data_IF_030814781852
#
_entry.id   IF_030814781852
#
_cell.length_a   1.000
_cell.length_b   1.000
_cell.length_c   1.000
_cell.angle_alpha   90.00
_cell.angle_beta   90.00
_cell.angle_gamma   90.00
#
_symmetry.space_group_name_H-M   'P 1'
#
loop_
_entity.id
_entity.type
_entity.pdbx_description
1 polymer ?
#
# COMPACT_ATOMS: atom_id res chain seq x y z
N UNK A 1 -4.62 28.09 -20.44
CA UNK A 1 -3.81 28.58 -19.14
C UNK A 1 -4.94 27.56 -17.82
N UNK A 2 -6.15 27.74 -18.08
CA UNK A 2 -6.55 26.56 -16.82
C UNK A 2 -6.50 25.19 -17.25
N UNK A 3 -6.68 24.82 -18.44
CA UNK A 3 -6.83 23.09 -19.06
C UNK A 3 -5.28 22.69 -18.52
N UNK A 4 -4.51 23.25 -18.26
CA UNK A 4 -3.30 22.94 -18.51
C UNK A 4 -2.69 22.51 -16.81
N UNK A 5 -3.14 23.68 -15.71
CA UNK A 5 -3.01 23.63 -14.50
C UNK A 5 -3.52 21.71 -14.13
N UNK A 6 -4.98 21.75 -14.69
CA UNK A 6 -5.93 20.47 -13.85
C UNK A 6 -5.27 19.59 -14.61
N UNK A 7 -4.64 19.44 -15.79
CA UNK A 7 -4.38 18.39 -16.28
C UNK A 7 -3.15 17.80 -15.74
N UNK A 8 -2.26 19.04 -15.04
CA UNK A 8 -1.17 18.65 -14.60
C UNK A 8 -0.96 18.05 -12.80
N UNK A 9 -2.58 18.87 -12.44
CA UNK A 9 -2.90 18.21 -10.87
C UNK A 9 -3.56 16.35 -11.12
N UNK A 10 -4.32 16.18 -12.21
CA UNK A 10 -4.84 15.20 -12.40
C UNK A 10 -2.96 14.38 -12.44
N UNK A 11 -2.73 14.77 -13.48
CA UNK A 11 -1.48 13.45 -13.85
C UNK A 11 -0.30 13.08 -12.98
N UNK A 12 -0.22 14.37 -11.67
CA UNK A 12 0.15 14.60 -10.42
C UNK A 12 -0.29 13.53 -9.65
N UNK A 13 -1.45 13.48 -9.65
CA UNK A 13 -2.45 12.67 -8.28
C UNK A 13 -2.17 10.77 -8.61
N UNK A 14 -2.10 10.45 -10.64
CA UNK A 14 -2.00 9.21 -10.73
C UNK A 14 -0.61 8.68 -10.62
N UNK A 15 0.39 9.77 -10.87
CA UNK A 15 1.99 9.08 -10.84
C UNK A 15 2.37 8.81 -9.19
N UNK A 16 1.41 9.77 -8.13
CA UNK A 16 1.68 9.22 -6.73
C UNK A 16 0.67 8.24 -6.10
N UNK A 17 -0.60 7.62 -6.92
CA UNK A 17 -1.23 6.71 -6.95
C UNK A 17 -0.41 5.11 -7.55
N UNK A 18 0.15 5.47 -8.53
CA UNK A 18 0.99 4.19 -9.40
C UNK A 18 2.37 4.10 -8.47
N UNK A 19 3.46 5.07 -7.71
CA UNK A 19 4.01 4.99 -6.69
C UNK A 19 3.18 3.81 -5.86
N UNK A 20 2.52 4.41 -5.24
CA UNK A 20 1.63 3.42 -3.99
C UNK A 20 1.35 2.19 -4.38
N UNK A 21 1.09 1.84 -5.61
CA UNK A 21 0.79 1.07 -5.75
C UNK A 21 1.90 -0.38 -5.92
N UNK A 22 2.88 0.69 -6.32
CA UNK A 22 4.20 -0.24 -7.26
C UNK A 22 5.02 -0.74 -5.27
N UNK A 23 4.68 -0.07 -4.55
CA UNK A 23 5.11 0.15 -2.97
C UNK A 23 4.33 -1.31 -2.45
N UNK A 24 3.27 -0.79 -2.67
CA UNK A 24 2.42 -1.88 -2.01
C UNK A 24 2.68 -3.77 -2.76
N UNK A 25 2.70 -3.94 -4.17
CA UNK A 25 2.86 -4.99 -4.98
C UNK A 25 4.51 -5.69 -4.07
N UNK A 26 5.61 -4.68 -4.48
CA UNK A 26 6.88 -5.09 -3.63
C UNK A 26 6.42 -5.31 -1.97
N UNK A 27 6.08 -4.55 -1.22
CA UNK A 27 5.94 -4.56 0.29
C UNK A 27 5.14 -6.19 0.59
N UNK A 28 3.90 -6.49 -0.72
CA UNK A 28 3.40 -8.30 -0.70
C UNK A 28 4.15 -9.46 -0.88
N UNK A 29 5.31 -8.84 -2.25
CA UNK A 29 6.40 -9.81 -2.23
C UNK A 29 6.76 -10.40 -0.97
N UNK A 30 7.42 -9.25 -0.28
CA UNK A 30 7.90 -9.39 0.80
C UNK A 30 7.32 -10.47 1.81
N UNK A 31 5.93 -9.84 1.77
CA UNK A 31 5.50 -10.78 3.11
C UNK A 31 5.30 -12.09 2.59
N UNK A 32 4.81 -12.65 1.28
CA UNK A 32 4.58 -13.87 1.05
C UNK A 32 5.75 -14.80 1.31
N UNK A 33 7.49 -13.41 1.19
CA UNK A 33 8.76 -14.29 0.76
C UNK A 33 8.60 -14.93 2.32
N UNK A 34 8.41 -13.91 3.63
CA UNK A 34 8.73 -13.97 4.81
C UNK A 34 8.28 -15.07 5.42
N UNK A 35 6.52 -15.19 5.10
CA UNK A 35 5.68 -16.46 5.54
C UNK A 35 6.41 -17.72 4.75
N UNK A 36 7.13 -17.42 3.72
CA UNK A 36 7.19 -18.65 3.36
C UNK A 36 8.65 -19.47 4.04
N UNK A 37 9.49 -18.78 4.31
CA UNK A 37 10.55 -18.72 5.06
C UNK A 37 10.41 -19.26 6.23
N UNK A 38 8.98 -18.11 7.25
CA UNK A 38 8.43 -18.86 8.32
C UNK A 38 7.91 -20.34 8.41
N UNK A 39 7.33 -20.84 7.37
CA UNK A 39 7.18 -22.41 7.07
C UNK A 39 8.18 -23.00 7.23
N UNK A 40 9.30 -22.49 6.10
CA UNK A 40 10.25 -23.96 6.14
C UNK A 40 11.33 -23.84 7.42
N UNK A 41 11.60 -22.82 8.00
CA UNK A 41 11.96 -23.10 9.11
C UNK A 41 11.43 -23.25 10.27
N UNK A 42 10.01 -23.65 10.00
CA UNK A 42 9.23 -24.65 10.99
C UNK A 42 9.35 -26.29 10.91
N UNK A 43 9.50 -26.12 9.44
CA UNK A 43 9.36 -27.55 9.20
C UNK A 43 10.89 -28.05 9.36
N UNK A 44 11.85 -27.45 9.49
CA UNK A 44 13.16 -27.83 10.18
C UNK A 44 13.08 -27.90 11.01
N UNK A 45 12.78 -27.15 12.19
CA UNK A 45 12.92 -27.25 13.66
C UNK A 45 11.85 -28.44 13.98
N UNK A 46 11.42 -28.95 13.24
CA UNK A 46 10.40 -30.09 13.72
C UNK A 46 11.19 -31.25 13.14
N UNK A 47 11.64 -31.69 12.04
CA UNK A 47 12.66 -32.03 12.01
C UNK A 47 13.90 -32.44 12.80
N UNK A 48 14.65 -31.31 13.62
CA UNK A 48 15.53 -31.17 14.16
C UNK A 48 15.63 -31.38 15.63
N UNK A 49 13.87 -31.06 15.97
CA UNK A 49 13.80 -31.84 17.48
C UNK A 49 13.73 -33.08 17.33
N UNK A 50 13.26 -34.03 16.16
CA UNK A 50 13.05 -35.47 16.50
C UNK A 50 14.34 -36.26 16.37
N UNK A 51 15.38 -35.17 15.77
CA UNK A 51 16.68 -35.31 15.79
C UNK A 51 17.54 -35.52 17.00
N UNK A 52 17.02 -34.93 18.03
CA UNK A 52 17.46 -34.45 19.23
C UNK A 52 18.63 -33.25 19.10
N UNK A 53 18.92 -32.76 18.35
CA UNK A 53 19.61 -31.29 18.10
C UNK A 53 19.16 -30.27 18.33
N UNK A 54 19.96 -29.27 18.94
CA UNK A 54 19.84 -28.10 19.81
C UNK A 54 19.28 -26.79 18.94
N UNK A 55 18.00 -26.56 19.03
CA UNK A 55 17.10 -25.53 18.34
C UNK A 55 17.82 -24.10 18.38
N UNK A 56 18.24 -23.89 18.93
CA UNK A 56 18.69 -22.19 19.26
C UNK A 56 18.94 -21.47 18.21
N UNK A 57 19.75 -21.33 17.60
CA UNK A 57 19.70 -20.73 16.07
C UNK A 57 18.56 -20.63 15.32
N UNK A 58 17.50 -21.47 15.39
CA UNK A 58 16.10 -20.81 14.59
C UNK A 58 15.61 -20.41 15.49
N UNK A 59 14.91 -20.64 16.62
CA UNK A 59 14.30 -19.68 17.41
C UNK A 59 14.59 -17.65 17.47
N UNK A 60 15.74 -17.85 17.43
CA UNK A 60 16.31 -16.25 17.33
C UNK A 60 15.94 -15.70 15.75
N UNK A 61 15.80 -16.84 14.53
CA UNK A 61 15.24 -16.60 12.83
C UNK A 61 14.19 -16.53 12.88
N UNK A 62 13.42 -17.59 13.68
CA UNK A 62 11.70 -17.40 13.52
C UNK A 62 11.32 -16.20 14.38
N UNK A 63 11.75 -16.02 15.28
CA UNK A 63 11.94 -14.57 16.00
C UNK A 63 12.18 -13.48 14.88
N UNK A 64 13.27 -13.26 13.99
CA UNK A 64 13.64 -12.07 12.77
C UNK A 64 12.20 -12.05 11.72
N UNK A 65 11.84 -13.45 11.51
CA UNK A 65 10.99 -13.44 10.72
C UNK A 65 10.01 -12.78 10.62
N UNK A 66 9.27 -13.35 12.48
CA UNK A 66 7.92 -12.50 12.49
C UNK A 66 7.81 -11.27 12.54
N UNK A 67 8.88 -10.68 12.97
CA UNK A 67 9.11 -9.08 13.32
C UNK A 67 9.19 -8.61 11.79
N UNK A 68 9.67 -8.95 11.03
CA UNK A 68 9.65 -8.32 9.31
C UNK A 68 8.79 -8.68 9.30
N UNK A 69 8.06 -9.45 9.60
CA UNK A 69 6.52 -9.97 8.53
C UNK A 69 5.68 -8.98 9.47
N UNK A 70 5.69 -8.82 10.54
CA UNK A 70 4.57 -7.42 11.49
C UNK A 70 5.02 -6.03 10.76
N UNK A 71 6.26 -5.96 10.60
CA UNK A 71 6.84 -4.62 10.24
C UNK A 71 6.06 -4.56 8.80
N UNK A 72 6.04 -5.30 7.89
CA UNK A 72 5.93 -5.49 6.57
C UNK A 72 4.47 -5.07 6.57
N UNK A 73 3.43 -6.01 7.29
CA UNK A 73 2.09 -5.92 7.62
C UNK A 73 1.55 -4.27 7.78
N UNK A 74 2.41 -3.76 8.72
CA UNK A 74 2.18 -2.06 9.01
C UNK A 74 2.58 -1.17 8.17
N UNK A 75 3.69 -1.54 6.98
CA UNK A 75 3.93 -0.53 6.02
C UNK A 75 2.88 -1.24 5.07
N UNK A 76 2.26 -2.57 4.60
CA UNK A 76 1.28 -2.50 3.67
C UNK A 76 -0.06 -1.73 4.01
N UNK A 77 -0.79 -1.47 5.61
CA UNK A 77 -1.92 -0.67 5.88
C UNK A 77 -1.34 0.56 5.85
N UNK A 78 -0.35 1.32 6.15
CA UNK A 78 -0.11 2.65 5.84
C UNK A 78 -0.16 2.61 4.24
N UNK A 79 0.42 2.17 3.05
CA UNK A 79 0.21 2.25 2.20
C UNK A 79 -1.04 2.61 1.45
N UNK A 80 -2.28 1.53 2.19
CA UNK A 80 -3.50 0.67 1.74
C UNK A 80 -4.19 2.30 2.10
N UNK A 81 -3.82 3.14 3.30
CA UNK A 81 -4.32 3.99 3.41
C UNK A 81 -3.88 5.28 2.83
N UNK A 82 -3.13 5.50 2.46
CA UNK A 82 -2.37 6.69 1.55
C UNK A 82 -3.34 6.42 -0.02
N UNK A 83 -3.24 5.14 -0.46
CA UNK A 83 -3.79 4.89 -1.41
C UNK A 83 -5.19 5.50 -1.55
N UNK A 84 -6.08 5.30 -0.20
CA UNK A 84 -7.34 5.58 0.06
C UNK A 84 -7.39 7.62 -0.22
N UNK A 85 -6.16 7.66 0.55
CA UNK A 85 -6.65 9.59 0.63
C UNK A 85 -5.92 10.28 -0.85
N UNK A 86 -5.13 9.48 -1.63
CA UNK A 86 -4.73 9.43 -2.60
C UNK A 86 -6.11 9.42 -3.87
N UNK A 87 -6.99 8.73 -3.49
CA UNK A 87 -7.97 8.49 -4.14
C UNK A 87 -8.93 9.33 -4.53
N UNK A 88 -9.53 9.70 -2.86
CA UNK A 88 -10.06 10.92 -2.58
C UNK A 88 -9.87 12.37 -2.59
N UNK A 89 -8.85 12.60 -2.99
CA UNK A 89 -8.26 13.84 -3.35
C UNK A 89 -8.21 13.78 -4.86
N UNK A 90 -8.00 13.08 -6.10
CA UNK A 90 -8.45 12.81 -6.78
C UNK A 90 -10.02 13.10 -7.46
N UNK A 91 -11.01 12.44 -6.59
CA UNK A 91 -12.25 12.34 -6.79
C UNK A 91 -12.68 14.19 -6.05
N UNK A 92 -12.33 14.45 -5.27
CA UNK A 92 -12.19 16.07 -5.02
C UNK A 92 -11.36 16.83 -5.86
N UNK A 93 -10.53 16.79 -7.00
CA UNK A 93 -9.64 17.68 -7.82
C UNK A 93 -11.68 17.34 -9.04
N UNK A 94 -11.74 16.47 -9.11
CA UNK A 94 -12.50 16.18 -10.44
C UNK A 94 -14.14 17.16 -9.65
N UNK A 95 -14.25 16.67 -8.84
CA UNK A 95 -15.47 17.41 -8.32
C UNK A 95 -15.03 19.11 -8.00
N UNK A 96 -14.39 19.42 -7.88
CA UNK A 96 -14.38 21.20 -8.29
C UNK A 96 -14.37 21.75 -9.41
N UNK A 97 -14.24 20.92 -10.28
CA UNK A 97 -14.42 21.53 -11.51
C UNK A 97 -16.12 21.31 -12.28
N UNK A 98 -16.27 20.21 -11.73
CA UNK A 98 -17.74 19.80 -12.13
C UNK A 98 -18.72 21.11 -11.66
N UNK A 99 -17.91 21.73 -10.95
CA UNK A 99 -18.91 22.97 -9.95
C UNK A 99 -18.27 24.16 -10.26
N UNK A 100 -17.56 24.24 -10.87
CA UNK A 100 -17.01 25.71 -11.56
C UNK A 100 -17.18 25.86 -13.37
N UNK A 101 -17.87 24.84 -13.76
CA UNK A 101 -18.50 24.55 -14.85
C UNK A 101 -19.71 24.81 -14.90
N UNK A 102 -20.69 25.28 -13.90
CA UNK A 102 -21.70 25.68 -14.24
C UNK A 102 -22.17 26.76 -14.47
N UNK A 103 -22.53 27.67 -15.39
CA UNK A 103 -22.79 28.93 -16.09
C UNK A 103 -24.56 28.90 -15.11
N UNK A 104 -24.44 29.77 -14.28
CA UNK A 104 -25.58 30.55 -13.30
C UNK A 104 -26.51 31.12 -14.65
N UNK A 105 -27.15 30.56 -14.71
CA UNK A 105 -28.65 30.62 -15.63
C UNK A 105 -29.64 31.45 -14.45
N UNK A 106 -29.12 32.00 -13.90
CA UNK A 106 -30.37 33.09 -12.58
C UNK A 106 -31.29 33.33 -13.68
N UNK A 107 -32.23 32.79 -13.62
CA UNK A 107 -33.59 33.09 -14.43
C UNK A 107 -33.81 34.97 -14.22
N UNK A 108 -33.94 35.26 -14.95
CA UNK A 108 -34.28 36.89 -14.92
C UNK A 108 -35.99 36.74 -15.01
N UNK A 109 -36.45 37.54 -13.77
CA UNK A 109 -38.10 37.38 -13.94
C UNK A 109 -38.26 38.70 -14.75
N UNK A 110 -39.78 37.92 -15.43
CA UNK A 110 -40.65 38.62 -15.97
C UNK A 110 -42.04 38.32 -16.19
#
# INVERSE_FOLDING_TARGET
MAEDLLGYRIRKQFSSIDNLITELVITRKYICSAKAGFIRCREHLSVVSKAGGQPGSDQDFMKSQEQLLNRLKLVEKRIKRQLRESARELGHICSQDCLDGQPSQRKMQR
#
